data_IF_525155483388
#
_entry.id   IF_525155483388
#
_cell.length_a   1.000
_cell.length_b   1.000
_cell.length_c   1.000
_cell.angle_alpha   90.00
_cell.angle_beta   90.00
_cell.angle_gamma   90.00
#
_symmetry.space_group_name_H-M   'P 1'
#
loop_
_entity.id
_entity.type
_entity.pdbx_description
1 polymer ?
#
# COMPACT_ATOMS: atom_id res chain seq x y z
N UNK A 1 19.28 4.84 1.00
CA UNK A 1 18.05 4.86 2.09
C UNK A 1 16.48 5.17 0.94
N UNK A 2 15.91 4.55 1.21
CA UNK A 2 14.48 4.53 0.54
C UNK A 2 13.76 5.51 0.66
N UNK A 3 13.57 5.53 -1.03
CA UNK A 3 12.61 6.83 -1.24
C UNK A 3 11.79 6.33 -2.12
N UNK A 4 10.21 7.14 -1.71
CA UNK A 4 8.78 6.84 -2.04
C UNK A 4 8.97 7.20 -4.08
N UNK A 5 8.68 6.47 -4.76
CA UNK A 5 8.65 6.82 -5.70
C UNK A 5 7.77 6.51 -6.98
N UNK A 6 7.28 6.91 -7.99
CA UNK A 6 6.22 6.32 -8.93
C UNK A 6 4.72 6.11 -8.26
N UNK A 7 4.13 7.16 -7.88
CA UNK A 7 2.77 7.54 -7.09
C UNK A 7 2.33 7.14 -8.56
N UNK A 8 1.27 6.41 -8.13
CA UNK A 8 -0.19 5.59 -9.05
C UNK A 8 -1.23 5.87 -8.40
N UNK A 9 -2.37 6.30 -8.96
CA UNK A 9 -3.37 6.07 -8.33
C UNK A 9 -4.20 4.96 -9.19
N UNK A 10 -4.61 3.99 -8.11
CA UNK A 10 -5.23 2.42 -8.25
C UNK A 10 -6.79 2.96 -8.54
N UNK A 11 -7.39 2.70 -9.69
CA UNK A 11 -9.01 2.97 -9.90
C UNK A 11 -9.43 1.35 -10.41
N UNK A 12 -8.72 1.17 -11.05
CA UNK A 12 -8.65 -0.66 -11.88
C UNK A 12 -7.69 -1.72 -11.31
N UNK A 13 -8.28 -2.98 -11.42
CA UNK A 13 -7.36 -4.34 -11.53
C UNK A 13 -6.44 -4.39 -13.13
N UNK A 14 -7.01 -3.83 -13.64
CA UNK A 14 -5.86 -3.77 -15.00
C UNK A 14 -4.96 -2.95 -15.24
N UNK A 15 -4.32 -2.26 -14.07
CA UNK A 15 -3.44 -1.49 -13.88
C UNK A 15 -2.52 -2.61 -13.04
N UNK A 16 -2.87 -2.92 -12.62
CA UNK A 16 -1.98 -4.06 -11.41
C UNK A 16 -1.57 -5.41 -12.20
N UNK A 17 -0.31 -5.78 -11.53
CA UNK A 17 0.63 -7.20 -11.56
C UNK A 17 -0.52 -7.94 -10.84
N UNK A 18 -0.68 -9.18 -11.51
CA UNK A 18 -1.20 -10.81 -10.37
C UNK A 18 -0.84 -10.51 -8.89
N UNK A 19 0.73 -10.08 -8.54
CA UNK A 19 0.91 -9.74 -7.65
C UNK A 19 0.13 -8.89 -6.70
N UNK A 20 0.30 -7.64 -7.43
CA UNK A 20 -0.21 -6.50 -6.81
C UNK A 20 -1.86 -6.44 -6.55
N UNK A 21 -2.36 -7.64 -7.35
CA UNK A 21 -3.48 -7.68 -7.29
C UNK A 21 -4.05 -8.51 -5.87
N UNK A 22 -3.16 -9.68 -5.58
CA UNK A 22 -3.31 -10.38 -4.34
C UNK A 22 -2.80 -9.41 -2.94
N UNK A 23 -1.91 -8.56 -3.35
CA UNK A 23 -1.64 -7.53 -2.13
C UNK A 23 -2.44 -6.61 -1.48
N UNK A 24 -3.78 -6.00 -2.84
CA UNK A 24 -4.48 -5.29 -2.91
C UNK A 24 -5.96 -5.94 -1.87
N UNK A 25 -5.85 -7.37 -2.10
CA UNK A 25 -6.51 -8.53 -1.51
C UNK A 25 -6.31 -8.40 -0.08
N UNK A 26 -4.91 -8.85 0.53
CA UNK A 26 -4.29 -8.35 1.46
C UNK A 26 -4.61 -7.11 2.67
N UNK A 27 -4.52 -6.21 1.76
CA UNK A 27 -4.49 -4.93 2.66
C UNK A 27 -6.13 -4.70 2.93
N UNK A 28 -7.05 -4.66 2.03
CA UNK A 28 -9.02 -5.25 2.29
C UNK A 28 -8.97 -5.70 3.64
N UNK A 29 -8.18 -7.30 3.75
CA UNK A 29 -8.44 -8.48 4.79
C UNK A 29 -7.91 -7.74 5.76
N UNK A 30 -6.48 -7.32 6.17
CA UNK A 30 -5.53 -6.20 7.01
C UNK A 30 -6.72 -5.06 7.69
N UNK A 31 -7.24 -4.68 6.61
CA UNK A 31 -8.11 -3.28 7.02
C UNK A 31 -9.49 -3.60 7.99
N UNK A 32 -10.70 -4.53 7.38
CA UNK A 32 -11.67 -4.83 7.46
C UNK A 32 -11.67 -6.81 7.97
N UNK A 33 -10.52 -6.93 7.65
CA UNK A 33 -10.82 -8.06 8.58
C UNK A 33 -11.80 -9.42 7.73
N UNK A 34 -12.27 -8.76 7.06
CA UNK A 34 -12.69 -9.44 5.86
C UNK A 34 -12.10 -10.42 4.58
N UNK A 35 -12.57 -11.21 3.93
CA UNK A 35 -12.00 -11.78 2.40
C UNK A 35 -12.83 -11.68 1.51
N UNK A 36 -12.77 -10.54 0.83
CA UNK A 36 -13.56 -9.90 0.11
C UNK A 36 -12.60 -10.26 -1.19
N UNK A 37 -12.70 -10.38 -2.53
CA UNK A 37 -12.11 -10.40 -3.86
C UNK A 37 -11.23 -8.85 -4.06
N UNK A 38 -10.05 -9.33 -5.11
CA UNK A 38 -10.09 -7.70 -5.14
C UNK A 38 -10.86 -6.33 -6.01
N UNK A 39 -11.56 -7.05 -6.65
CA UNK A 39 -12.35 -6.13 -7.32
C UNK A 39 -13.39 -5.34 -6.64
N UNK A 40 -13.84 -6.00 -5.19
CA UNK A 40 -14.69 -5.35 -4.14
C UNK A 40 -13.69 -4.01 -3.44
N UNK A 41 -12.71 -4.62 -3.56
CA UNK A 41 -11.82 -3.17 -2.85
C UNK A 41 -11.36 -1.93 -3.17
N UNK A 42 -11.46 -1.96 -4.61
CA UNK A 42 -11.26 -0.89 -5.22
C UNK A 42 -12.79 0.14 -5.46
N UNK A 43 -13.05 1.42 -5.78
CA UNK A 43 -14.05 2.12 -6.12
C UNK A 43 -14.56 1.02 -7.19
N UNK A 44 -16.16 1.59 -7.38
CA UNK A 44 -16.61 1.07 -8.64
C UNK A 44 -16.84 2.28 -9.44
N UNK A 45 -17.27 2.53 -10.43
CA UNK A 45 -17.35 3.53 -11.56
C UNK A 45 -19.28 4.46 -11.18
N UNK A 46 -19.90 3.74 -10.57
CA UNK A 46 -20.87 4.76 -9.66
C UNK A 46 -20.87 5.06 -8.33
N UNK A 47 -19.67 4.78 -7.74
CA UNK A 47 -19.46 5.06 -6.32
C UNK A 47 -18.40 4.48 -5.76
N UNK A 48 -17.61 6.43 -5.68
CA UNK A 48 -16.17 6.47 -4.82
C UNK A 48 -16.15 6.36 -3.51
N UNK A 49 -17.01 6.58 -2.85
CA UNK A 49 -17.10 6.72 -0.93
C UNK A 49 -17.82 5.14 -0.66
N UNK A 50 -18.24 4.46 -1.54
CA UNK A 50 -18.62 2.97 -0.59
C UNK A 50 -17.42 2.07 -1.20
N UNK A 51 -16.29 2.08 -1.25
CA UNK A 51 -15.35 1.19 -1.13
C UNK A 51 -14.17 1.53 -0.45
N UNK A 52 -14.02 0.43 0.58
CA UNK A 52 -13.55 -0.09 1.75
C UNK A 52 -11.66 0.71 1.35
N UNK A 53 -11.27 0.52 -0.08
CA UNK A 53 -9.64 1.44 0.07
C UNK A 53 -9.93 2.35 -1.02
N UNK A 54 -11.12 3.22 -1.13
CA UNK A 54 -10.92 4.24 -1.20
C UNK A 54 -9.64 5.36 -1.21
N UNK A 55 -9.03 6.29 -2.48
CA UNK A 55 -8.23 6.82 -2.52
C UNK A 55 -7.28 6.16 -2.66
N UNK A 56 -6.46 4.51 -3.37
CA UNK A 56 -5.88 3.62 -3.33
C UNK A 56 -4.48 4.27 -4.11
N UNK A 57 -3.76 4.17 -3.41
CA UNK A 57 -2.42 4.79 -3.76
C UNK A 57 -1.69 3.48 -3.86
N UNK A 58 -0.90 3.11 -5.01
CA UNK A 58 0.13 2.34 -5.06
C UNK A 58 1.80 3.20 -5.66
N UNK A 59 3.02 3.12 -4.33
CA UNK A 59 3.96 3.43 -4.53
C UNK A 59 5.47 2.57 -4.71
N UNK A 60 6.30 2.63 -5.60
CA UNK A 60 7.62 2.20 -5.62
C UNK A 60 8.45 2.37 -4.30
N UNK A 61 8.96 2.02 -3.47
CA UNK A 61 10.01 2.53 -2.24
C UNK A 61 10.85 1.70 -2.79
N UNK A 62 12.29 2.45 -3.38
CA UNK A 62 13.39 2.18 -4.04
C UNK A 62 14.62 2.25 -3.05
N UNK A 63 15.85 1.61 -2.45
CA UNK A 63 16.91 1.52 -2.47
C UNK A 63 17.73 1.80 -3.62
N UNK A 64 18.30 2.97 -3.54
CA UNK A 64 19.58 2.88 -4.79
C UNK A 64 19.31 2.72 -6.21
N UNK A 65 17.52 3.24 -6.21
CA UNK A 65 16.85 3.08 -7.93
C UNK A 65 16.46 2.01 -7.94
N UNK A 66 16.52 1.03 -7.28
CA UNK A 66 15.82 -0.52 -7.02
C UNK A 66 14.82 -0.68 -6.17
N UNK A 67 13.37 -0.82 -6.53
CA UNK A 67 12.12 -1.04 -5.79
C UNK A 67 12.49 -2.34 -5.14
N UNK A 68 12.45 -1.88 -3.66
CA UNK A 68 12.76 -3.01 -2.32
C UNK A 68 10.89 -3.22 -1.82
N UNK A 69 10.32 -2.25 -1.50
CA UNK A 69 9.17 -2.16 -1.28
C UNK A 69 8.37 -1.64 -2.04
N UNK A 70 6.75 -2.27 -2.25
CA UNK A 70 5.44 -1.52 -2.90
C UNK A 70 4.38 -1.40 -1.44
N UNK A 71 4.55 0.23 -1.18
CA UNK A 71 3.11 0.56 -0.43
C UNK A 71 2.20 1.37 -1.01
N UNK A 72 0.95 0.82 -0.33
CA UNK A 72 -0.33 0.94 -0.76
C UNK A 72 -0.40 2.05 0.48
N UNK A 73 -1.57 2.77 -0.05
CA UNK A 73 -2.45 3.85 0.84
C UNK A 73 -3.64 3.73 0.30
N UNK A 74 -4.27 4.44 1.27
CA UNK A 74 -5.63 4.30 1.23
C UNK A 74 -6.44 5.04 2.75
N UNK A 75 -7.85 5.46 2.13
CA UNK A 75 -8.42 6.33 3.45
C UNK A 75 -7.68 7.57 3.82
N UNK A 76 -6.82 7.39 2.88
CA UNK A 76 -6.38 8.96 4.05
C UNK A 76 -4.52 9.07 4.34
N UNK A 77 -5.64 7.97 5.65
CA UNK A 77 -4.51 7.90 6.93
C UNK A 77 -3.75 6.10 6.70
N UNK A 78 -4.35 5.19 6.48
CA UNK A 78 -3.78 4.00 6.22
C UNK A 78 -3.38 3.25 4.89
N UNK A 79 -2.79 1.92 5.73
CA UNK A 79 -1.69 1.51 4.77
C UNK A 79 -1.07 0.36 4.55
N UNK A 80 -0.30 -0.37 3.66
CA UNK A 80 0.15 -1.56 3.57
C UNK A 80 1.60 -1.64 2.78
N UNK A 81 2.66 -2.13 3.14
CA UNK A 81 3.97 -1.87 3.04
C UNK A 81 4.35 -3.63 2.76
N UNK A 82 4.70 -4.01 1.34
CA UNK A 82 5.10 -5.17 0.99
C UNK A 82 6.26 -5.21 0.77
N UNK A 83 7.28 -6.23 0.42
CA UNK A 83 8.29 -6.65 -0.28
C UNK A 83 8.26 -6.64 -1.75
N UNK A 84 8.71 -6.22 -2.46
CA UNK A 84 8.58 -5.94 -3.89
C UNK A 84 8.54 -6.67 -4.57
N UNK A 85 7.42 -7.10 -5.52
CA UNK A 85 6.71 -8.22 -6.13
C UNK A 85 6.95 -9.66 -5.45
N UNK A 86 6.59 -9.62 -4.44
CA UNK A 86 5.76 -10.99 -3.28
C UNK A 86 4.33 -10.17 -2.52
N UNK A 87 3.93 -11.11 -1.92
CA UNK A 87 2.98 -10.55 -0.80
C UNK A 87 3.19 -10.44 0.27
N UNK A 88 4.52 -10.55 1.22
CA UNK A 88 5.01 -10.74 2.55
C UNK A 88 4.50 -9.44 3.02
N UNK A 89 3.77 -8.84 3.34
CA UNK A 89 3.62 -7.44 4.16
C UNK A 89 4.57 -7.05 5.23
N UNK A 90 5.38 -6.55 5.30
CA UNK A 90 6.36 -6.08 6.34
C UNK A 90 6.15 -4.79 6.97
N UNK A 91 5.10 -4.31 7.06
CA UNK A 91 4.49 -2.85 7.61
C UNK A 91 3.19 -2.52 7.30
N UNK A 92 2.04 -2.08 8.36
CA UNK A 92 0.79 -1.82 8.11
C UNK A 92 1.18 -0.40 8.68
N UNK A 93 0.31 0.92 8.15
CA UNK A 93 0.01 2.28 8.38
C UNK A 93 -1.32 2.10 9.04
N UNK A 94 -1.48 2.74 10.22
CA UNK A 94 -2.69 3.33 11.04
C UNK A 94 -3.00 4.28 11.41
N UNK A 95 -3.99 4.88 11.34
CA UNK A 95 -4.08 6.14 11.40
C UNK A 95 -2.60 7.27 11.48
N UNK A 96 -2.17 6.95 10.47
CA UNK A 96 -0.54 7.86 10.33
C UNK A 96 0.34 7.24 10.77
N UNK A 97 0.20 6.38 11.57
CA UNK A 97 1.79 5.50 12.52
C UNK A 97 1.66 4.34 11.50
N UNK A 98 3.70 3.95 11.42
CA UNK A 98 3.87 3.26 10.48
C UNK A 98 4.03 2.28 12.23
N UNK A 99 3.29 0.41 11.75
CA UNK A 99 3.31 -0.17 12.44
C UNK A 99 4.62 -1.67 11.72
N UNK A 100 5.46 -1.98 12.08
CA UNK A 100 6.93 -2.44 12.02
C UNK A 100 7.10 -3.32 12.59
N UNK A 101 7.76 -4.45 12.93
CA UNK A 101 8.34 -5.47 13.84
C UNK A 101 9.62 -5.18 13.36
N UNK A 102 10.13 -5.21 12.58
CA UNK A 102 11.45 -4.96 12.83
C UNK A 102 11.76 -3.11 12.93
N UNK A 103 12.43 -3.55 13.56
CA UNK A 103 12.64 -1.46 14.32
C UNK A 103 14.15 -0.86 13.31
N UNK A 104 14.59 -1.71 12.41
CA UNK A 104 15.57 -1.00 11.45
C UNK A 104 14.86 -0.63 10.48
N UNK A 105 14.12 -1.38 10.11
CA UNK A 105 13.20 -0.96 8.78
C UNK A 105 11.89 0.01 8.78
N UNK A 106 11.70 -0.48 10.48
CA UNK A 106 10.58 1.02 10.53
C UNK A 106 11.22 2.35 10.70
N UNK A 107 12.66 2.86 11.18
CA UNK A 107 13.67 3.47 11.19
C UNK A 107 13.42 3.95 10.02
N UNK A 108 13.78 3.36 8.78
CA UNK A 108 14.48 3.52 7.24
C UNK A 108 12.88 4.03 6.80
N UNK A 109 11.89 3.58 6.98
CA UNK A 109 10.63 3.68 5.94
C UNK A 109 9.64 5.32 6.79
N UNK A 110 10.20 5.01 8.04
CA UNK A 110 9.48 6.13 8.81
C UNK A 110 10.27 7.61 8.29
N UNK A 111 11.63 7.26 8.11
CA UNK A 111 12.79 8.52 7.33
C UNK A 111 12.08 8.92 5.75
N UNK A 112 12.28 7.94 5.50
CA UNK A 112 11.65 7.70 3.90
C UNK A 112 9.59 8.48 3.98
N UNK A 113 9.08 8.29 4.20
CA UNK A 113 7.78 8.79 4.62
C UNK A 113 7.36 10.16 4.80
N UNK A 114 8.82 10.45 5.68
CA UNK A 114 8.56 11.94 6.29
C UNK A 114 9.23 12.75 4.92
N UNK A 115 10.46 11.98 4.32
CA UNK A 115 11.09 12.86 3.33
C UNK A 115 10.17 13.01 2.28
N UNK A 116 9.33 12.46 1.58
CA UNK A 116 8.14 12.24 0.62
C UNK A 116 7.07 12.91 1.61
N UNK A 117 6.56 13.80 2.34
CA UNK A 117 5.38 14.12 2.92
C UNK A 117 4.37 13.11 3.20
N UNK A 118 4.19 12.53 3.53
CA UNK A 118 3.19 11.14 3.42
C UNK A 118 3.04 10.67 5.22
#
# INVERSE_FOLDING_TARGET
MADFTNRREITSLAQLTPVQIEQLRRCGEAYDGEDLSPGQRLPSETSDEESVLHGCELWDVTAEGTPVYEAWFYRVDSGSIFLAGTTEMVAEIIQFGLECSDGDREAELRTAMAKAGI
#
